data_IF_539790265841
#
_entry.id   IF_539790265841
#
_cell.length_a   1.000
_cell.length_b   1.000
_cell.length_c   1.000
_cell.angle_alpha   90.00
_cell.angle_beta   90.00
_cell.angle_gamma   90.00
#
_symmetry.space_group_name_H-M   'P 1'
#
loop_
_entity.id
_entity.type
_entity.pdbx_description
1 polymer ?
#
# COMPACT_ATOMS: atom_id res chain seq x y z
N UNK A 1 -15.57 16.85 2.97
CA UNK A 1 -16.39 15.59 3.82
C UNK A 1 -15.81 14.37 3.13
N UNK A 2 -15.91 13.76 4.23
CA UNK A 2 -15.15 11.85 3.87
C UNK A 2 -16.08 11.46 3.89
N UNK A 3 -16.34 9.49 3.38
CA UNK A 3 -17.17 8.94 3.63
C UNK A 3 -16.75 7.44 3.66
N UNK A 4 -17.17 7.01 4.49
CA UNK A 4 -16.96 5.70 4.66
C UNK A 4 -17.44 4.54 3.20
N UNK A 5 -16.77 3.38 2.78
CA UNK A 5 -16.57 2.70 1.77
C UNK A 5 -16.77 1.63 2.22
N UNK A 6 -17.89 1.10 1.71
CA UNK A 6 -18.42 -0.80 2.09
C UNK A 6 -18.77 -1.07 0.42
N UNK A 7 -18.19 -2.05 0.34
CA UNK A 7 -18.76 -2.54 -1.27
C UNK A 7 -18.59 -3.98 -1.15
N UNK A 8 -20.19 -4.59 -1.50
CA UNK A 8 -19.58 -6.47 -1.23
C UNK A 8 -20.34 -7.00 -2.36
N UNK A 9 -19.70 -8.15 -2.76
CA UNK A 9 -20.43 -9.01 -4.18
C UNK A 9 -20.37 -10.30 -3.63
N UNK A 10 -21.23 -10.85 -4.69
CA UNK A 10 -21.77 -13.01 -3.98
C UNK A 10 -20.61 -13.27 -5.69
N UNK A 11 -20.41 -13.97 -4.93
CA UNK A 11 -19.87 -14.93 -5.23
C UNK A 11 -19.90 -16.70 -5.70
N UNK A 12 -20.51 -17.60 -6.60
CA UNK A 12 -21.19 -18.59 -6.85
C UNK A 12 -20.07 -19.55 -7.49
N UNK A 13 -19.42 -19.30 -8.13
CA UNK A 13 -18.25 -20.07 -8.68
C UNK A 13 -16.87 -19.58 -8.91
N UNK A 14 -15.76 -20.07 -9.07
CA UNK A 14 -14.07 -19.55 -9.44
C UNK A 14 -13.58 -18.43 -8.18
N UNK A 15 -13.19 -18.37 -7.47
CA UNK A 15 -12.45 -17.79 -6.83
C UNK A 15 -11.53 -17.58 -6.59
N UNK A 16 -10.99 -18.45 -7.66
CA UNK A 16 -9.26 -17.91 -7.68
C UNK A 16 -8.76 -16.85 -8.52
N UNK A 17 -9.65 -16.46 -9.33
CA UNK A 17 -9.34 -14.64 -9.79
C UNK A 17 -9.14 -13.92 -8.49
N UNK A 18 -10.21 -13.40 -7.61
CA UNK A 18 -10.28 -13.14 -6.84
C UNK A 18 -8.90 -13.29 -5.61
N UNK A 19 -8.97 -14.34 -5.67
CA UNK A 19 -8.08 -14.85 -4.43
C UNK A 19 -6.85 -14.51 -4.91
N UNK A 20 -6.06 -14.29 -6.27
CA UNK A 20 -4.83 -14.42 -6.71
C UNK A 20 -4.97 -12.85 -6.97
N UNK A 21 -5.96 -12.48 -6.87
CA UNK A 21 -6.43 -10.77 -6.73
C UNK A 21 -5.71 -10.25 -5.42
N UNK A 22 -6.46 -10.97 -4.16
CA UNK A 22 -6.46 -10.81 -2.60
C UNK A 22 -5.00 -11.13 -1.90
N UNK A 23 -4.63 -12.04 -2.33
CA UNK A 23 -3.12 -12.62 -1.78
C UNK A 23 -2.30 -12.62 -2.65
N UNK A 24 -2.36 -11.48 -3.53
CA UNK A 24 -1.14 -10.97 -4.32
C UNK A 24 -0.17 -12.39 -5.24
N UNK A 25 -0.91 -13.80 -5.58
CA UNK A 25 -0.29 -14.45 -6.14
C UNK A 25 0.47 -14.10 -7.36
N UNK A 26 1.87 -14.54 -7.29
CA UNK A 26 3.03 -14.84 -7.94
C UNK A 26 2.98 -15.27 -9.68
N UNK A 27 3.03 -14.56 -10.81
CA UNK A 27 2.37 -14.92 -12.25
C UNK A 27 0.88 -14.14 -12.29
N UNK A 28 0.02 -13.77 -11.63
CA UNK A 28 -0.64 -13.64 -11.90
C UNK A 28 -1.33 -11.36 -11.53
N UNK A 29 0.32 -11.10 -12.07
CA UNK A 29 -0.28 -9.69 -12.26
C UNK A 29 -1.28 -9.20 -12.84
N UNK A 30 -2.05 -9.76 -13.84
CA UNK A 30 -3.08 -9.25 -14.95
C UNK A 30 -3.98 -8.95 -14.15
N UNK A 31 -4.51 -9.89 -12.70
CA UNK A 31 -5.37 -9.40 -11.82
C UNK A 31 -5.27 -8.49 -10.71
N UNK A 32 -4.08 -7.86 -10.65
CA UNK A 32 -3.79 -6.64 -9.77
C UNK A 32 -2.91 -5.64 -10.48
N UNK A 33 -3.71 -5.20 -11.29
CA UNK A 33 -2.65 -4.01 -12.65
C UNK A 33 -2.38 -2.51 -11.69
N UNK A 34 -3.11 -2.64 -10.85
CA UNK A 34 -3.17 -1.31 -9.87
C UNK A 34 -2.33 -1.20 -8.89
N UNK A 35 -1.68 -2.42 -8.19
CA UNK A 35 -0.75 -2.29 -7.53
C UNK A 35 0.55 -2.47 -8.02
N UNK A 36 1.43 -1.35 -6.96
CA UNK A 36 2.72 -0.62 -6.81
C UNK A 36 3.90 -2.43 -6.20
N UNK A 37 4.52 -2.99 -7.24
CA UNK A 37 5.01 -3.80 -7.25
C UNK A 37 6.32 -3.64 -5.76
N UNK A 38 6.43 -2.44 -5.95
CA UNK A 38 7.82 -1.96 -4.87
C UNK A 38 7.12 -1.57 -3.66
N UNK A 39 5.74 -2.08 -3.14
CA UNK A 39 4.87 -1.95 -1.84
C UNK A 39 4.41 -3.18 -1.69
N UNK A 40 4.59 -4.15 -2.37
CA UNK A 40 3.65 -5.12 -1.92
C UNK A 40 3.92 -5.67 -0.88
N UNK A 41 5.09 -5.88 -0.02
CA UNK A 41 5.25 -6.37 1.32
C UNK A 41 4.63 -5.71 2.51
N UNK A 42 3.75 -4.39 1.85
CA UNK A 42 3.41 -3.64 3.36
C UNK A 42 2.17 -4.57 2.96
N UNK A 43 1.54 -5.23 1.96
CA UNK A 43 0.33 -5.52 2.61
C UNK A 43 0.20 -6.38 3.87
N UNK A 44 -0.36 -6.62 4.30
CA UNK A 44 -1.37 -7.73 5.64
C UNK A 44 -2.17 -8.23 5.40
N UNK A 45 -1.60 -9.81 5.61
CA UNK A 45 -2.54 -10.87 5.67
C UNK A 45 -2.67 -11.83 6.87
N UNK A 46 -4.14 -11.32 7.61
CA UNK A 46 -4.62 -11.67 8.84
C UNK A 46 -4.48 -13.03 8.84
N UNK A 47 -4.01 -13.43 10.26
CA UNK A 47 -4.82 -14.49 10.76
C UNK A 47 -6.29 -14.45 10.84
N UNK A 48 -6.87 -15.54 10.34
CA UNK A 48 -8.42 -15.99 10.23
C UNK A 48 -8.60 -16.99 11.35
N UNK A 49 -9.88 -17.51 11.26
CA UNK A 49 -10.21 -18.85 12.10
C UNK A 49 -9.88 -20.24 11.46
N UNK A 50 -8.96 -21.03 12.16
CA UNK A 50 -8.18 -22.28 11.68
C UNK A 50 -7.25 -21.94 10.62
N UNK A 51 -6.76 -20.31 10.74
CA UNK A 51 -5.92 -20.03 9.69
C UNK A 51 -6.06 -20.19 8.16
N UNK A 52 -7.09 -19.74 7.33
CA UNK A 52 -7.76 -20.04 6.16
C UNK A 52 -7.13 -19.46 5.39
N UNK A 53 -6.24 -18.15 5.40
CA UNK A 53 -6.08 -17.61 5.65
C UNK A 53 -4.88 -18.13 4.51
N UNK A 54 -4.28 -19.44 4.52
CA UNK A 54 -3.17 -19.95 4.67
C UNK A 54 -3.12 -20.93 3.02
N UNK A 55 -4.60 -21.49 3.14
CA UNK A 55 -4.85 -22.22 2.34
C UNK A 55 -5.30 -21.48 1.32
N UNK A 56 -5.34 -21.76 -0.48
CA UNK A 56 -5.73 -21.09 -1.72
C UNK A 56 -7.55 -20.75 -1.26
N UNK A 57 -7.73 -19.97 -1.77
CA UNK A 57 -8.88 -19.22 -1.44
C UNK A 57 -10.20 -20.31 -1.83
N UNK A 58 -10.79 -21.23 -3.14
CA UNK A 58 -11.47 -22.36 -3.09
C UNK A 58 -11.14 -23.43 -2.17
N UNK A 59 -10.05 -23.65 -1.75
CA UNK A 59 -10.53 -24.75 -0.87
C UNK A 59 -10.47 -24.25 0.72
N UNK A 60 -10.29 -23.03 0.87
CA UNK A 60 -10.57 -22.34 2.11
C UNK A 60 -12.05 -22.23 2.58
N UNK A 61 -13.35 -22.02 1.58
CA UNK A 61 -14.73 -21.60 0.75
C UNK A 61 -14.97 -23.34 1.06
N UNK A 62 -14.56 -23.89 0.23
CA UNK A 62 -15.18 -25.22 0.51
C UNK A 62 -14.81 -26.09 1.59
N UNK A 63 -13.86 -25.72 2.01
CA UNK A 63 -14.08 -26.74 3.61
C UNK A 63 -14.65 -25.87 5.12
N UNK A 64 -14.75 -24.44 4.52
CA UNK A 64 -15.63 -23.80 5.47
C UNK A 64 -17.32 -24.07 5.07
N UNK A 65 -17.53 -24.73 3.73
CA UNK A 65 -18.93 -25.24 3.94
C UNK A 65 -19.19 -26.58 4.32
N UNK A 66 -18.12 -27.15 3.96
CA UNK A 66 -17.91 -28.89 4.06
C UNK A 66 -18.55 -28.81 5.70
N UNK A 67 -17.45 -28.24 6.41
CA UNK A 67 -17.53 -28.15 7.94
C UNK A 67 -18.71 -27.36 9.10
N UNK A 68 -19.36 -26.20 8.19
CA UNK A 68 -20.68 -25.86 8.71
C UNK A 68 -21.71 -26.07 8.15
N UNK A 69 -21.62 -26.64 6.60
CA UNK A 69 -23.09 -26.90 6.14
C UNK A 69 -23.87 -28.51 6.99
N UNK A 70 -24.95 -27.82 7.28
CA UNK A 70 -25.84 -29.25 7.98
C UNK A 70 -27.38 -29.16 7.45
N UNK A 71 -27.24 -28.69 6.36
CA UNK A 71 -28.65 -29.13 5.42
C UNK A 71 -28.67 -30.70 4.49
N UNK A 72 -29.39 -30.94 4.54
CA UNK A 72 -29.86 -32.50 4.43
C UNK A 72 -29.91 -32.62 2.66
N UNK A 73 -30.24 -31.13 1.91
CA UNK A 73 -30.16 -31.64 0.92
C UNK A 73 -28.72 -31.09 -0.22
N UNK A 74 -28.71 -31.42 -0.97
CA UNK A 74 -26.80 -31.06 -1.94
C UNK A 74 -27.24 -29.51 -1.94
N UNK A 75 -25.98 -28.79 -2.10
CA UNK A 75 -26.24 -27.62 -1.68
C UNK A 75 -26.10 -26.90 -3.68
N UNK A 76 -27.65 -26.57 -4.00
CA UNK A 76 -27.89 -26.02 -5.49
C UNK A 76 -26.34 -25.20 -6.03
N UNK A 77 -26.50 -25.38 -7.43
CA UNK A 77 -25.40 -24.88 -8.06
C UNK A 77 -24.96 -23.53 -8.24
N UNK A 78 -26.05 -22.75 -8.34
CA UNK A 78 -25.92 -21.79 -8.55
C UNK A 78 -26.35 -20.92 -7.27
N UNK A 79 -25.58 -21.66 -5.89
CA UNK A 79 -25.52 -21.26 -4.53
C UNK A 79 -24.51 -19.74 -4.24
N UNK A 80 -24.89 -18.83 -4.22
CA UNK A 80 -23.68 -18.18 -3.09
C UNK A 80 -23.17 -18.70 -2.47
N UNK A 81 -21.67 -18.89 -2.62
CA UNK A 81 -20.55 -20.14 -1.76
C UNK A 81 -20.04 -18.40 -1.08
N UNK A 82 -19.66 -17.25 -1.48
CA UNK A 82 -18.52 -16.49 -0.47
C UNK A 82 -19.74 -15.24 -1.13
N UNK A 83 -19.04 -14.03 -0.24
CA UNK A 83 -19.24 -12.90 -0.72
C UNK A 83 -18.02 -11.93 -0.01
N UNK A 84 -17.23 -11.46 -1.19
CA UNK A 84 -16.83 -10.82 -1.13
C UNK A 84 -16.92 -9.22 -0.80
N UNK A 85 -15.97 -8.49 -0.15
CA UNK A 85 -16.07 -6.91 0.95
C UNK A 85 -15.11 -6.33 0.68
N UNK A 86 -15.29 -5.28 0.61
CA UNK A 86 -14.07 -4.15 0.15
C UNK A 86 -14.83 -3.00 1.31
N UNK A 87 -13.77 -2.67 2.04
CA UNK A 87 -13.74 -1.52 3.45
C UNK A 87 -12.58 -0.94 3.43
N UNK A 88 -13.17 0.50 3.00
CA UNK A 88 -12.08 1.46 2.74
C UNK A 88 -12.91 2.77 2.83
N UNK A 89 -12.28 4.07 2.82
CA UNK A 89 -12.79 5.77 2.78
C UNK A 89 -12.44 6.57 1.53
N UNK A 90 -12.48 7.57 1.49
CA UNK A 90 -12.27 8.69 1.08
C UNK A 90 -10.88 8.85 1.27
N UNK A 91 -10.08 9.10 0.03
CA UNK A 91 -8.67 8.76 -0.01
C UNK A 91 -7.98 9.28 0.79
N UNK A 92 -7.85 10.98 0.81
CA UNK A 92 -7.47 11.65 1.93
C UNK A 92 -7.23 11.07 3.66
N UNK A 93 -8.64 10.96 3.81
CA UNK A 93 -9.17 10.56 5.55
C UNK A 93 -8.29 9.14 5.76
N UNK A 94 -8.33 8.40 4.38
CA UNK A 94 -7.68 6.99 5.05
C UNK A 94 -5.69 7.25 4.90
N UNK A 95 -5.20 8.25 4.09
CA UNK A 95 -3.94 8.39 3.81
C UNK A 95 -3.60 8.83 5.69
N UNK A 96 -4.98 9.70 6.18
CA UNK A 96 -4.40 10.62 7.70
C UNK A 96 -4.63 9.15 8.11
N UNK A 97 -5.57 8.51 8.82
CA UNK A 97 -5.69 7.36 9.75
C UNK A 97 -4.37 6.67 9.30
N UNK A 98 -3.98 6.35 8.09
CA UNK A 98 -3.04 5.15 7.93
C UNK A 98 -1.11 6.11 8.27
N UNK A 99 -1.55 7.51 8.02
CA UNK A 99 -0.36 7.88 8.77
C UNK A 99 0.33 7.66 10.36
N UNK A 100 -1.18 7.52 11.02
CA UNK A 100 -1.13 6.71 12.18
C UNK A 100 -1.18 5.57 12.72
N UNK A 101 0.05 4.82 13.22
CA UNK A 101 -0.11 3.23 13.62
C UNK A 101 -1.04 3.15 14.53
N UNK A 102 -1.48 4.11 15.23
CA UNK A 102 -2.71 3.12 16.28
C UNK A 102 -4.08 3.23 15.70
N UNK A 103 -4.23 4.58 15.45
CA UNK A 103 -5.31 4.65 15.01
C UNK A 103 -5.79 3.77 13.51
N UNK A 104 -4.70 2.97 12.51
CA UNK A 104 -4.89 2.70 11.58
C UNK A 104 -5.03 0.94 12.23
N UNK A 105 -4.46 0.65 13.31
CA UNK A 105 -4.57 -0.83 14.05
C UNK A 105 -5.91 -0.70 14.72
N UNK A 106 -6.74 0.35 15.04
CA UNK A 106 -8.03 0.05 15.77
C UNK A 106 -8.93 0.04 14.33
N UNK A 107 -8.61 0.71 13.42
CA UNK A 107 -9.93 1.05 12.05
C UNK A 107 -9.82 -0.48 10.94
N UNK A 108 -8.29 -1.01 11.52
CA UNK A 108 -8.29 -1.85 10.88
C UNK A 108 -9.31 -3.58 11.79
N UNK A 109 -9.21 -3.44 13.30
CA UNK A 109 -9.89 -3.91 14.34
C UNK A 109 -11.05 -3.83 14.24
N UNK A 110 -11.57 -2.59 14.35
CA UNK A 110 -12.85 -2.62 14.34
C UNK A 110 -13.66 -2.74 12.82
N UNK A 111 -13.26 -2.91 11.91
CA UNK A 111 -13.77 -3.50 10.35
C UNK A 111 -13.77 -4.71 10.72
N UNK A 112 -12.39 -5.80 11.17
CA UNK A 112 -12.55 -6.99 11.76
C UNK A 112 -13.92 -7.56 12.43
N UNK A 113 -14.13 -6.60 13.70
CA UNK A 113 -15.04 -6.79 14.49
C UNK A 113 -16.28 -6.88 13.88
N UNK A 114 -16.66 -5.76 13.15
CA UNK A 114 -17.39 -5.34 12.47
C UNK A 114 -17.83 -6.67 11.27
N UNK A 115 -17.12 -6.97 10.72
CA UNK A 115 -17.52 -8.30 9.48
C UNK A 115 -17.66 -9.74 10.78
N UNK A 116 -16.97 -10.13 11.96
CA UNK A 116 -17.37 -10.99 12.26
C UNK A 116 -18.62 -10.96 13.33
N UNK A 117 -19.23 -9.70 13.60
CA UNK A 117 -20.71 -9.30 14.15
C UNK A 117 -21.83 -9.84 13.10
N UNK A 118 -21.07 -9.09 11.88
CA UNK A 118 -22.02 -9.36 10.70
C UNK A 118 -22.72 -10.80 10.00
N UNK A 119 -21.04 -11.24 9.71
CA UNK A 119 -21.00 -12.38 9.60
C UNK A 119 -21.05 -13.77 10.03
N UNK A 120 -20.12 -13.19 11.45
CA UNK A 120 -19.76 -14.65 12.04
C UNK A 120 -18.35 -14.74 12.21
N UNK A 121 -17.75 -14.96 13.27
CA UNK A 121 -16.11 -14.84 13.45
C UNK A 121 -15.78 -16.15 12.24
N UNK A 122 -16.24 -17.48 12.04
CA UNK A 122 -16.22 -18.74 11.82
C UNK A 122 -16.03 -18.55 10.26
N UNK A 123 -17.02 -17.29 10.01
CA UNK A 123 -17.19 -17.60 8.35
C UNK A 123 -16.19 -16.50 7.84
N UNK A 124 -15.19 -16.20 8.46
CA UNK A 124 -14.48 -15.18 7.56
C UNK A 124 -13.36 -15.89 7.14
N UNK A 125 -13.33 -15.95 5.84
CA UNK A 125 -11.86 -16.95 5.33
C UNK A 125 -10.64 -16.09 4.47
N UNK A 126 -10.85 -15.00 4.49
CA UNK A 126 -10.17 -13.86 4.26
C UNK A 126 -10.09 -12.74 4.63
N UNK A 127 -8.89 -12.13 4.91
CA UNK A 127 -8.95 -10.72 6.02
C UNK A 127 -7.17 -10.38 5.51
N UNK A 128 -7.49 -8.94 4.47
CA UNK A 128 -6.17 -8.48 3.87
C UNK A 128 -6.23 -7.42 4.18
N UNK A 129 -5.35 -6.01 4.57
CA UNK A 129 -5.34 -5.27 4.30
C UNK A 129 -4.13 -5.06 3.18
N UNK A 130 -4.87 -4.08 2.38
CA UNK A 130 -3.68 -3.67 0.44
C UNK A 130 -3.24 -2.42 0.91
N UNK A 131 -2.38 -2.01 1.10
CA UNK A 131 -1.30 -0.64 1.28
C UNK A 131 -0.60 -0.66 -0.28
N UNK A 132 -0.76 -1.46 -1.29
CA UNK A 132 0.15 -1.40 -2.17
C UNK A 132 -0.74 -0.72 -3.28
N UNK A 133 -1.93 0.17 -3.13
CA UNK A 133 -2.72 0.38 -4.46
C UNK A 133 -2.90 1.82 -3.74
N UNK A 134 -3.79 2.77 -4.50
CA UNK A 134 -3.85 4.25 -4.13
C UNK A 134 -4.34 4.73 -2.97
N UNK A 135 -5.28 3.92 -2.70
CA UNK A 135 -5.87 4.11 -1.36
C UNK A 135 -5.78 2.99 -0.24
N UNK A 136 -5.63 2.87 0.79
CA UNK A 136 -5.51 1.80 1.73
C UNK A 136 -6.81 0.96 1.90
N UNK A 137 -7.28 -0.08 1.92
CA UNK A 137 -8.65 -0.71 2.00
C UNK A 137 -8.15 -2.24 2.23
N UNK A 138 -9.42 -2.70 2.70
CA UNK A 138 -9.40 -4.19 3.33
C UNK A 138 -10.19 -5.11 2.12
N UNK A 139 -9.90 -6.03 1.92
CA UNK A 139 -10.05 -7.37 1.18
C UNK A 139 -11.04 -8.18 2.46
N UNK A 140 -11.87 -8.81 2.38
CA UNK A 140 -12.54 -10.15 3.29
C UNK A 140 -13.41 -10.73 2.22
N UNK A 141 -13.31 -11.52 2.88
CA UNK A 141 -13.81 -12.91 2.29
C UNK A 141 -15.13 -13.66 3.33
N UNK A 142 -16.22 -13.41 2.92
CA UNK A 142 -17.02 -14.21 4.25
C UNK A 142 -17.66 -15.62 3.58
N UNK A 143 -18.24 -16.37 4.09
CA UNK A 143 -19.24 -17.64 3.85
C UNK A 143 -20.51 -17.18 4.62
N UNK A 144 -21.99 -17.07 3.39
CA UNK A 144 -23.17 -16.80 4.16
C UNK A 144 -23.68 -18.50 4.16
N UNK A 145 -23.02 -18.77 5.78
CA UNK A 145 -23.62 -20.01 6.47
C UNK A 145 -24.18 -19.21 7.20
N UNK A 146 -25.52 -19.80 7.68
CA UNK A 146 -26.41 -19.18 9.03
C UNK A 146 -26.04 -19.96 10.51
N UNK A 147 -26.31 -19.51 11.71
CA UNK A 147 -26.20 -20.23 12.40
C UNK A 147 -26.61 -22.05 12.52
N UNK A 148 -27.84 -21.82 12.01
CA UNK A 148 -28.85 -22.98 11.89
C UNK A 148 -27.86 -24.18 11.05
N UNK A 149 -26.98 -23.63 10.25
CA UNK A 149 -25.93 -24.26 9.08
C UNK A 149 -26.55 -24.24 7.31
N UNK A 150 -27.54 -23.47 7.24
CA UNK A 150 -27.92 -23.02 5.69
C UNK A 150 -26.58 -22.29 5.43
N UNK A 151 -26.38 -22.51 4.12
CA UNK A 151 -25.80 -21.81 3.07
C UNK A 151 -26.65 -20.95 2.19
N UNK A 152 -26.86 -19.29 2.67
CA UNK A 152 -28.30 -18.71 2.41
C UNK A 152 -27.91 -17.40 2.66
N UNK A 153 -26.94 -17.04 1.02
CA UNK A 153 -26.41 -15.29 0.94
C UNK A 153 -27.84 -13.83 1.49
N UNK A 154 -28.97 -15.00 1.25
CA UNK A 154 -30.17 -14.25 1.22
C UNK A 154 -30.66 -13.91 2.43
N UNK A 155 -30.06 -14.48 3.78
CA UNK A 155 -30.79 -14.75 5.02
C UNK A 155 -29.95 -13.63 5.56
N UNK A 156 -28.46 -13.81 5.08
CA UNK A 156 -27.29 -13.02 5.92
C UNK A 156 -27.09 -11.79 5.62
N UNK A 157 -27.45 -11.20 3.99
CA UNK A 157 -27.80 -10.08 3.95
C UNK A 157 -28.75 -9.49 3.63
N UNK A 158 -30.12 -9.76 3.49
CA UNK A 158 -30.98 -9.67 3.26
C UNK A 158 -31.92 -9.18 1.99
N UNK A 159 -32.43 -8.08 2.08
CA UNK A 159 -33.19 -7.20 0.68
C UNK A 159 -32.28 -5.92 0.53
N UNK A 160 -33.01 -5.43 -0.26
CA UNK A 160 -32.42 -3.83 -0.50
C UNK A 160 -32.54 -2.60 0.59
N UNK A 161 -33.60 -3.09 1.51
CA UNK A 161 -34.06 -2.46 2.73
C UNK A 161 -32.80 -2.44 3.66
N UNK A 162 -32.28 -4.31 3.91
CA UNK A 162 -31.27 -4.79 4.63
C UNK A 162 -30.09 -4.39 4.57
N UNK A 163 -29.98 -4.06 3.17
CA UNK A 163 -28.02 -3.27 2.75
C UNK A 163 -28.35 -1.56 3.15
N UNK A 164 -29.14 -1.20 2.81
CA UNK A 164 -29.13 0.35 3.30
C UNK A 164 -28.81 0.62 4.61
N UNK A 165 -29.67 -0.65 5.22
CA UNK A 165 -29.54 -0.42 7.10
C UNK A 165 -27.96 -0.71 7.46
N UNK A 166 -27.04 -1.71 6.40
CA UNK A 166 -26.04 -1.89 6.32
C UNK A 166 -25.06 -1.15 6.61
N UNK A 167 -25.13 -0.10 5.38
CA UNK A 167 -24.12 1.26 5.23
C UNK A 167 -24.61 1.75 6.29
N UNK A 168 -25.83 1.66 6.73
CA UNK A 168 -26.20 3.00 8.11
C UNK A 168 -25.32 2.27 9.08
N UNK A 169 -25.44 1.07 9.42
CA UNK A 169 -24.13 0.70 10.36
C UNK A 169 -23.24 0.53 10.22
N UNK A 170 -22.78 0.58 9.17
CA UNK A 170 -21.27 0.13 8.86
C UNK A 170 -20.63 1.65 9.19
N UNK A 171 -21.26 2.59 8.32
CA UNK A 171 -20.71 4.49 8.71
C UNK A 171 -20.54 4.63 10.19
N UNK A 172 -21.54 4.37 11.00
CA UNK A 172 -21.74 4.70 12.27
C UNK A 172 -20.25 3.75 13.14
N UNK A 173 -19.97 2.54 12.95
CA UNK A 173 -18.78 2.22 13.41
C UNK A 173 -17.37 3.09 12.57
N UNK A 174 -17.55 3.96 11.89
CA UNK A 174 -16.66 4.48 11.25
C UNK A 174 -16.79 5.84 11.22
N UNK A 175 -17.47 6.65 11.96
CA UNK A 175 -17.67 7.82 12.64
C UNK A 175 -16.61 8.38 13.24
N UNK A 176 -16.40 7.72 13.94
CA UNK A 176 -15.13 8.28 15.26
C UNK A 176 -13.70 8.13 14.18
N UNK A 177 -13.41 7.84 12.98
CA UNK A 177 -12.51 7.89 12.38
C UNK A 177 -12.56 9.10 11.48
N UNK A 178 -13.45 9.82 12.05
CA UNK A 178 -14.56 10.98 10.99
C UNK A 178 -14.81 10.55 9.15
N UNK A 179 -15.22 9.22 9.00
CA UNK A 179 -15.63 8.94 8.02
C UNK A 179 -17.60 8.89 8.14
N UNK A 180 -18.07 9.34 7.22
CA UNK A 180 -19.40 9.66 7.79
C UNK A 180 -20.10 8.72 6.33
N UNK A 181 -21.44 8.89 6.31
CA UNK A 181 -22.50 7.89 5.60
C UNK A 181 -22.35 8.53 4.18
N UNK A 182 -22.33 7.23 3.27
CA UNK A 182 -22.82 8.12 1.66
C UNK A 182 -23.88 8.40 1.51
N UNK A 183 -24.31 9.22 0.59
CA UNK A 183 -25.72 9.86 0.27
C UNK A 183 -26.06 8.59 -0.39
N UNK A 184 -27.94 8.81 0.11
CA UNK A 184 -28.81 7.71 -0.50
C UNK A 184 -29.27 7.69 -1.53
N UNK A 185 -29.67 7.12 -2.02
CA UNK A 185 -30.72 6.72 -3.37
C UNK A 185 -30.44 8.11 -4.60
N UNK A 186 -29.16 7.94 -4.25
CA UNK A 186 -27.91 8.62 -6.33
C UNK A 186 -28.36 8.20 -6.88
N UNK A 187 -28.84 6.63 -7.48
CA UNK A 187 -28.92 6.15 -8.88
C UNK A 187 -27.69 5.66 -9.66
N UNK A 188 -26.57 6.08 -8.42
CA UNK A 188 -25.26 5.37 -8.92
C UNK A 188 -25.19 4.52 -9.17
N UNK A 189 -24.72 3.45 -10.30
CA UNK A 189 -24.31 2.12 -10.22
C UNK A 189 -23.20 2.27 -9.97
N UNK A 190 -22.49 0.98 -9.23
CA UNK A 190 -21.34 0.42 -9.24
C UNK A 190 -20.63 -0.03 -10.41
N UNK A 191 -19.68 0.66 -10.20
CA UNK A 191 -18.73 0.72 -11.80
C UNK A 191 -17.41 -0.27 -11.25
N UNK A 192 -16.76 -1.24 -11.89
CA UNK A 192 -15.21 -2.10 -11.52
C UNK A 192 -14.47 -1.11 -11.71
N UNK A 193 -13.21 -1.28 -11.47
CA UNK A 193 -11.52 -0.63 -11.53
C UNK A 193 -11.41 -0.18 -12.92
N UNK A 194 -11.83 -1.38 -13.52
CA UNK A 194 -11.22 -0.83 -15.21
C UNK A 194 -11.96 -0.16 -15.99
N UNK A 195 -13.31 -0.24 -15.60
CA UNK A 195 -14.72 1.10 -16.31
C UNK A 195 -13.77 2.27 -15.71
N UNK A 196 -14.09 2.22 -14.02
CA UNK A 196 -13.34 3.79 -13.59
C UNK A 196 -12.57 4.05 -14.43
N UNK A 197 -11.38 3.27 -14.16
CA UNK A 197 -9.93 3.96 -15.01
C UNK A 197 -10.31 4.24 -16.28
N UNK A 198 -10.66 3.62 -17.27
CA UNK A 198 -10.98 3.64 -18.25
C UNK A 198 -12.17 5.01 -18.95
N UNK A 199 -13.00 5.53 -18.14
CA UNK A 199 -13.32 6.33 -17.73
C UNK A 199 -13.07 7.79 -17.70
N UNK A 200 -11.69 7.60 -16.66
CA UNK A 200 -11.50 8.90 -16.26
C UNK A 200 -10.11 9.22 -17.42
N UNK A 201 -9.69 7.76 -18.04
CA UNK A 201 -8.64 8.11 -19.10
C UNK A 201 -9.39 8.99 -20.55
N UNK A 202 -10.44 8.61 -20.79
CA UNK A 202 -11.03 9.07 -21.70
C UNK A 202 -11.74 10.57 -21.42
N UNK A 203 -11.74 10.93 -19.85
CA UNK A 203 -12.24 11.99 -19.77
C UNK A 203 -10.94 13.16 -19.72
N UNK A 204 -9.84 12.55 -19.62
CA UNK A 204 -8.36 12.80 -19.73
C UNK A 204 -8.29 13.69 -20.83
N UNK A 205 -8.69 13.17 -22.46
CA UNK A 205 -8.70 13.45 -23.67
C UNK A 205 -9.21 14.78 -23.94
N UNK A 206 -8.09 16.28 -24.38
CA UNK A 206 -8.49 17.66 -24.48
C UNK A 206 -9.59 17.91 -25.52
N UNK A 207 -10.23 16.66 -26.39
CA UNK A 207 -11.33 16.60 -27.67
C UNK A 207 -12.32 16.31 -26.49
N UNK A 208 -12.77 15.88 -25.55
CA UNK A 208 -14.10 15.60 -24.62
C UNK A 208 -14.17 16.73 -23.99
N UNK A 209 -13.68 17.58 -23.43
CA UNK A 209 -13.84 18.79 -22.49
C UNK A 209 -14.28 19.96 -23.04
N UNK A 210 -13.84 20.17 -24.79
CA UNK A 210 -14.07 21.12 -25.91
C UNK A 210 -15.77 20.89 -26.19
N UNK A 211 -16.25 19.62 -25.75
CA UNK A 211 -17.18 18.93 -26.39
C UNK A 211 -18.65 18.72 -25.13
N UNK A 212 -18.15 18.72 -24.30
CA UNK A 212 -19.12 19.39 -23.37
C UNK A 212 -20.34 20.20 -23.17
N UNK A 213 -21.56 19.72 -24.03
CA UNK A 213 -22.77 20.53 -24.04
C UNK A 213 -23.66 19.98 -23.97
N UNK A 214 -25.04 20.55 -22.99
CA UNK A 214 -26.28 19.73 -22.99
C UNK A 214 -26.64 19.94 -24.64
N UNK A 215 -27.49 19.12 -25.01
CA UNK A 215 -28.37 19.24 -26.63
C UNK A 215 -29.66 20.04 -26.17
N UNK A 216 -30.02 20.31 -26.96
CA UNK A 216 -31.53 20.73 -26.84
C UNK A 216 -32.02 19.99 -28.00
N UNK A 217 -33.67 19.62 -27.73
CA UNK A 217 -34.17 19.45 -28.68
C UNK A 217 -34.91 20.68 -29.35
N UNK A 218 -35.92 20.20 -30.69
CA UNK A 218 -36.58 20.87 -31.48
C UNK A 218 -36.90 21.89 -31.04
N UNK A 219 -37.64 22.28 -29.79
CA UNK A 219 -38.15 23.05 -29.15
C UNK A 219 -37.37 24.13 -28.41
N UNK A 220 -36.39 24.44 -28.56
CA UNK A 220 -34.67 24.46 -28.27
C UNK A 220 -34.53 24.62 -26.66
N UNK A 221 -35.27 23.43 -25.91
CA UNK A 221 -35.29 22.95 -24.39
C UNK A 221 -34.24 21.70 -24.16
N UNK A 222 -33.56 22.04 -23.03
CA UNK A 222 -32.33 21.13 -22.89
C UNK A 222 -33.75 19.31 -22.61
N UNK A 223 -32.71 18.83 -22.99
CA UNK A 223 -33.37 17.44 -22.05
C UNK A 223 -32.76 16.87 -21.23
N UNK A 224 -33.87 16.17 -19.95
CA UNK A 224 -33.11 15.41 -19.00
C UNK A 224 -32.02 14.72 -18.94
N UNK A 225 -31.85 14.16 -20.02
CA UNK A 225 -30.63 13.07 -20.59
C UNK A 225 -29.80 13.52 -21.22
N UNK A 226 -29.63 14.85 -21.76
CA UNK A 226 -28.77 15.56 -21.94
C UNK A 226 -28.05 16.29 -20.85
N UNK A 227 -28.72 16.65 -19.84
CA UNK A 227 -28.56 17.35 -18.70
C UNK A 227 -27.56 16.58 -17.63
N UNK A 228 -28.12 15.00 -17.92
CA UNK A 228 -27.68 13.98 -16.78
C UNK A 228 -26.41 13.45 -17.69
N UNK A 229 -26.71 13.35 -18.74
CA UNK A 229 -25.23 13.17 -19.41
C UNK A 229 -24.00 13.97 -19.59
N UNK A 230 -24.16 15.40 -19.31
CA UNK A 230 -23.65 16.91 -19.01
C UNK A 230 -22.88 16.24 -17.44
N UNK A 231 -23.59 16.56 -16.92
CA UNK A 231 -23.09 16.23 -15.24
C UNK A 231 -22.45 15.70 -15.05
N UNK A 232 -22.37 13.88 -15.70
CA UNK A 232 -21.77 12.59 -15.64
C UNK A 232 -20.62 13.00 -16.35
N UNK A 233 -20.37 13.89 -17.53
CA UNK A 233 -19.16 13.62 -17.94
C UNK A 233 -18.37 15.08 -17.27
N UNK A 234 -18.80 16.45 -16.70
CA UNK A 234 -18.08 16.72 -15.78
C UNK A 234 -18.08 16.36 -14.43
N UNK A 235 -18.16 15.82 -13.91
CA UNK A 235 -18.08 14.69 -12.85
C UNK A 235 -16.68 13.95 -12.91
N UNK A 236 -16.68 13.17 -14.32
CA UNK A 236 -15.10 12.74 -14.55
C UNK A 236 -14.29 13.18 -14.95
N UNK A 237 -14.80 14.67 -15.78
CA UNK A 237 -13.43 15.84 -15.70
C UNK A 237 -12.87 15.87 -14.38
N UNK A 238 -13.85 16.39 -13.25
CA UNK A 238 -13.20 16.82 -12.16
C UNK A 238 -12.82 15.84 -11.64
N UNK A 239 -12.98 14.34 -11.60
CA UNK A 239 -12.17 14.05 -10.87
C UNK A 239 -10.95 13.34 -11.92
N UNK A 240 -10.29 13.16 -12.81
CA UNK A 240 -9.06 13.56 -13.64
C UNK A 240 -8.35 14.50 -13.11
N UNK A 241 -9.19 15.39 -13.12
CA UNK A 241 -8.15 16.31 -12.79
C UNK A 241 -7.50 16.31 -11.54
N UNK A 242 -7.95 16.64 -10.41
CA UNK A 242 -8.16 15.91 -8.96
C UNK A 242 -7.28 14.99 -9.25
N UNK A 243 -7.27 13.55 -9.88
CA UNK A 243 -6.32 12.61 -10.44
C UNK A 243 -4.77 13.03 -10.82
N UNK A 244 -5.18 14.25 -11.52
CA UNK A 244 -3.53 14.80 -11.94
C UNK A 244 -2.82 15.26 -11.34
N UNK A 245 -3.73 16.22 -10.17
CA UNK A 245 -3.00 17.14 -9.07
C UNK A 245 -2.25 16.67 -8.22
N UNK A 246 -3.18 15.27 -7.66
CA UNK A 246 -2.85 14.18 -6.62
C UNK A 246 -1.61 13.58 -7.38
N UNK A 247 -0.63 12.97 -8.86
CA UNK A 247 0.19 12.65 -9.49
C UNK A 247 1.25 13.89 -8.96
N UNK A 248 0.79 15.23 -9.88
CA UNK A 248 1.73 16.11 -9.47
C UNK A 248 2.07 17.03 -8.13
N UNK A 249 1.27 16.88 -7.35
CA UNK A 249 1.92 16.31 -5.86
C UNK A 249 3.21 15.98 -5.58
N UNK A 250 2.52 14.40 -5.72
CA UNK A 250 3.14 13.25 -5.30
C UNK A 250 4.75 13.33 -5.85
N UNK A 251 4.69 13.88 -7.72
CA UNK A 251 5.89 14.51 -8.48
C UNK A 251 6.66 15.31 -7.53
N UNK A 252 5.90 16.72 -6.91
CA UNK A 252 6.58 17.74 -7.02
C UNK A 252 7.46 17.16 -4.92
N UNK A 253 6.86 16.08 -4.29
CA UNK A 253 7.38 15.60 -2.96
C UNK A 253 8.84 14.92 -3.36
N UNK A 254 8.47 14.21 -4.34
CA UNK A 254 9.61 13.53 -5.31
C UNK A 254 10.93 14.05 -5.53
N UNK A 255 10.46 15.20 -6.48
CA UNK A 255 11.56 16.07 -6.58
C UNK A 255 12.10 16.70 -5.76
N UNK A 256 11.43 16.93 -4.84
CA UNK A 256 11.79 18.05 -3.28
C UNK A 256 12.90 17.17 -2.38
N UNK A 257 12.56 15.70 -2.08
CA UNK A 257 13.45 14.80 -1.80
C UNK A 257 15.14 14.65 -2.48
N UNK A 258 14.72 14.23 -3.86
CA UNK A 258 15.54 14.24 -4.73
C UNK A 258 16.53 15.64 -4.85
N UNK A 259 16.05 16.69 -4.95
CA UNK A 259 16.97 17.68 -4.65
C UNK A 259 17.63 18.09 -3.76
N UNK A 260 17.06 17.40 -2.53
CA UNK A 260 17.50 17.35 -0.84
C UNK A 260 18.83 16.85 -1.10
N UNK A 261 18.63 15.41 -1.69
CA UNK A 261 19.55 14.23 -2.03
C UNK A 261 20.97 14.63 -2.37
N UNK A 262 20.33 15.38 -3.84
CA UNK A 262 21.55 16.15 -4.61
C UNK A 262 22.36 17.00 -3.95
N UNK A 263 21.58 17.95 -3.10
CA UNK A 263 22.53 19.08 -1.94
C UNK A 263 23.19 18.60 -0.72
N UNK A 264 22.79 17.46 -0.39
CA UNK A 264 23.50 16.59 0.55
C UNK A 264 25.24 16.04 -0.38
N UNK A 265 24.47 15.00 -1.69
CA UNK A 265 25.67 14.31 -2.04
C UNK A 265 26.81 15.79 -2.64
N UNK A 266 26.27 16.68 -3.18
CA UNK A 266 27.56 18.28 -3.41
C UNK A 266 27.92 18.86 -2.29
N UNK A 267 27.79 18.48 -0.78
CA UNK A 267 28.43 19.15 0.47
C UNK A 267 29.26 18.30 0.59
N UNK A 268 28.68 16.94 0.87
CA UNK A 268 29.46 15.62 0.72
C UNK A 268 31.25 15.60 -0.17
N UNK A 269 31.11 15.78 -1.26
CA UNK A 269 32.21 16.03 -2.11
C UNK A 269 32.61 17.33 -1.92
N UNK A 270 32.74 18.51 -1.77
CA UNK A 270 33.37 19.21 -1.47
C UNK A 270 34.25 19.48 -0.10
N UNK A 271 33.31 19.10 0.86
CA UNK A 271 34.35 18.33 1.90
C UNK A 271 35.42 17.56 1.45
N UNK A 272 35.11 16.34 0.82
CA UNK A 272 36.34 15.32 0.10
C UNK A 272 37.01 16.18 -0.35
N UNK A 273 36.58 17.08 -1.50
CA UNK A 273 37.76 18.32 -1.94
C UNK A 273 38.57 18.87 -1.29
N UNK A 274 38.15 19.27 -0.33
CA UNK A 274 38.86 20.25 0.73
C UNK A 274 39.42 19.11 1.28
N UNK A 275 39.23 18.18 2.10
CA UNK A 275 40.21 17.02 2.71
C UNK A 275 41.40 16.87 1.75
N UNK A 276 40.96 16.37 0.99
CA UNK A 276 41.94 15.92 -0.45
C UNK A 276 43.08 16.86 -1.04
N UNK A 277 42.42 18.46 -0.66
CA UNK A 277 43.62 19.71 -1.06
C UNK A 277 44.30 19.89 0.69
N UNK A 278 44.09 19.84 1.49
CA UNK A 278 44.82 19.81 2.70
C UNK A 278 45.32 18.46 3.06
N UNK A 279 45.44 17.34 2.54
CA UNK A 279 46.37 16.72 2.70
C UNK A 279 47.37 16.84 1.32
N UNK A 280 47.18 17.30 0.42
CA UNK A 280 48.86 17.30 -0.65
C UNK A 280 49.26 18.24 0.03
N UNK A 281 48.85 19.23 0.88
CA UNK A 281 49.81 20.70 1.37
C UNK A 281 50.31 20.28 2.21
N UNK A 282 50.05 19.56 3.11
CA UNK A 282 50.18 18.36 4.65
C UNK A 282 51.85 17.80 3.54
N UNK A 283 51.80 17.22 2.89
CA UNK A 283 52.58 15.84 1.96
C UNK A 283 53.28 17.12 1.48
N UNK A 284 53.12 17.63 0.45
CA UNK A 284 53.89 18.98 -0.04
C UNK A 284 55.32 19.36 1.58
N UNK A 285 54.31 19.68 2.36
CA UNK A 285 55.01 20.39 3.32
C UNK A 285 56.34 19.18 3.64
N UNK A 286 55.52 18.16 4.32
CA UNK A 286 56.22 16.98 4.81
C UNK A 286 57.21 16.48 3.64
N UNK A 287 57.26 16.65 2.42
CA UNK A 287 58.76 16.03 1.39
C UNK A 287 59.62 17.78 1.22
N UNK A 288 59.19 18.80 1.77
CA UNK A 288 60.48 19.82 1.74
C UNK A 288 60.52 19.22 3.18
N UNK A 289 60.59 19.15 4.52
CA UNK A 289 60.52 19.00 5.73
C UNK A 289 61.72 17.71 5.12
N UNK A 290 61.71 16.95 4.45
CA UNK A 290 62.32 15.36 4.02
C UNK A 290 63.50 15.78 3.42
N UNK A 291 63.08 16.68 2.14
CA UNK A 291 64.48 17.29 1.50
C UNK A 291 65.25 18.06 2.50
N UNK A 292 64.88 18.91 3.04
CA UNK A 292 65.75 19.75 4.20
C UNK A 292 66.29 18.48 5.03
N UNK A 293 66.02 17.70 6.04
CA UNK A 293 66.91 16.39 6.23
C UNK A 293 67.89 15.78 5.69
N UNK A 294 67.67 15.76 4.58
CA UNK A 294 68.51 14.29 3.48
C UNK A 294 69.57 15.60 3.36
N UNK A 295 69.42 17.12 2.80
CA UNK A 295 70.36 17.75 2.73
C UNK A 295 71.47 18.48 3.86
N UNK A 296 70.94 18.05 5.19
CA UNK A 296 71.59 18.08 6.52
C UNK A 296 72.38 17.08 7.21
N UNK A 297 73.70 16.46 6.80
CA UNK A 297 74.18 15.74 7.08
C UNK A 297 74.27 14.76 8.77
N UNK A 298 73.91 16.00 9.96
CA UNK A 298 73.59 15.66 11.21
C UNK A 298 72.37 15.57 11.38
N UNK A 299 71.16 16.05 10.76
CA UNK A 299 70.10 15.73 10.87
C UNK A 299 69.56 14.21 10.31
N UNK A 300 70.30 14.50 9.18
CA UNK A 300 69.89 12.87 8.57
C UNK A 300 70.66 11.70 9.32
N UNK A 301 71.69 11.60 10.30
CA UNK A 301 72.35 10.97 11.11
C UNK A 301 71.05 10.62 12.41
N UNK A 302 71.00 11.47 12.71
CA UNK A 302 70.24 11.59 14.42
C UNK A 302 68.53 10.39 13.73
N UNK A 303 68.26 11.04 12.66
CA UNK A 303 66.95 10.34 11.91
C UNK A 303 66.99 8.89 11.71
N UNK A 304 68.65 8.54 11.26
CA UNK A 304 69.07 7.26 11.12
C UNK A 304 69.13 6.36 12.49
N UNK A 305 69.48 6.83 13.51
CA UNK A 305 69.73 6.13 14.89
C UNK A 305 68.29 5.96 15.44
N UNK A 306 67.36 7.16 15.08
CA UNK A 306 65.99 7.01 15.88
C UNK A 306 65.20 5.78 15.13
N UNK A 307 65.25 5.81 13.92
CA UNK A 307 64.51 4.68 13.18
C UNK A 307 65.12 3.66 13.93
N UNK A 308 66.35 3.09 13.68
CA UNK A 308 66.72 1.69 14.39
C UNK A 308 66.58 1.50 15.79
N UNK A 309 66.78 2.69 16.68
CA UNK A 309 66.03 2.44 18.04
C UNK A 309 64.63 1.59 17.81
N UNK A 310 63.70 2.71 17.01
CA UNK A 310 62.24 2.61 17.10
C UNK A 310 61.91 0.63 16.65
N UNK A 311 62.49 0.60 15.42
CA UNK A 311 62.51 -0.89 14.83
C UNK A 311 62.91 -1.91 16.01
N UNK A 312 63.85 -1.25 16.62
CA UNK A 312 64.35 -2.76 17.94
C UNK A 312 63.23 -2.42 19.42
N UNK A 313 62.84 -1.06 19.26
CA UNK A 313 61.44 -1.44 20.29
C UNK A 313 60.03 -2.59 19.61
N UNK A 314 59.89 -2.13 18.38
CA UNK A 314 58.66 -2.82 17.66
C UNK A 314 59.37 -3.96 17.72
N UNK A 315 60.37 -5.00 17.52
CA UNK A 315 60.91 -6.35 17.35
C UNK A 315 60.78 -7.08 18.87
N UNK A 316 61.05 -5.51 19.59
CA UNK A 316 61.00 -6.44 21.59
C UNK A 316 59.24 -6.66 21.42
N UNK A 317 59.07 -5.17 20.93
CA UNK A 317 57.19 -5.96 21.13
C UNK A 317 56.09 -6.68 20.77
N UNK A 318 56.96 -7.40 19.14
CA UNK A 318 56.72 -8.24 19.14
C UNK A 318 57.38 -9.82 19.47
N UNK A 319 58.47 -9.58 19.72
CA UNK A 319 59.24 -10.85 20.63
C UNK A 319 58.49 -11.19 21.54
N UNK A 320 57.97 -9.87 22.84
CA UNK A 320 57.61 -10.40 23.68
C UNK A 320 55.80 -10.91 23.87
N UNK A 321 55.26 -10.87 22.60
CA UNK A 321 54.02 -11.37 22.34
C UNK A 321 54.08 -12.55 21.65
N UNK A 322 55.47 -12.96 21.23
CA UNK A 322 55.28 -14.37 20.69
C UNK A 322 56.02 -15.24 22.19
N UNK A 323 56.42 -14.71 23.17
CA UNK A 323 56.70 -15.89 24.55
C UNK A 323 55.53 -15.64 25.69
N UNK A 324 54.53 -15.47 24.99
CA UNK A 324 52.96 -15.84 26.21
C UNK A 324 51.74 -16.57 24.59
N UNK A 325 52.19 -17.66 24.40
CA UNK A 325 51.25 -18.75 23.55
C UNK A 325 51.66 -19.82 24.20
N UNK A 326 51.31 -20.48 24.87
CA UNK A 326 50.85 -22.00 25.68
C UNK A 326 52.03 -22.95 25.71
N UNK A 327 52.28 -23.43 26.75
CA UNK A 327 52.66 -24.86 26.62
C UNK A 327 51.71 -25.34 27.99
N UNK A 328 50.97 -26.28 27.41
CA UNK A 328 49.75 -27.23 27.74
C UNK A 328 48.67 -26.53 28.97
#
# INVERSE_FOLDING_TARGET
MAYAVYHMEKGNSSSGGIGNHIDRTEGKEHSYLQADPARKNLNIHFDVHEKRNKIPLHEAIEKRISEGYKGEKAIRKDAVKYCTHVLTGSHEKMKEIFADKEKSKEWIQDNYKFLAKEFGKENIVRFTLHLDEKTPHLHAVTIPLTNDGRLSAKEIIGNKQSMKNFQTRYAAEMEKYGLQRGIENTGITHENAQDYYSRIAEAEKEAVLSQITAQKNILGVFTAESVLKLESSLKSANMALKMKDYELKKNEERLKFSSQGKASAEKKEQVALERTRELRKENLNLNNEFKDIIRNPELTEKVRTLLIEKEREIEVQKGQNKGRGFSR
#
